data_IF_745687503574
#
_entry.id   IF_745687503574
#
_cell.length_a   1.000
_cell.length_b   1.000
_cell.length_c   1.000
_cell.angle_alpha   90.00
_cell.angle_beta   90.00
_cell.angle_gamma   90.00
#
_symmetry.space_group_name_H-M   'P 1'
#
loop_
_entity.id
_entity.type
_entity.pdbx_description
1 polymer ?
#
# COMPACT_ATOMS: atom_id res chain seq x y z
N UNK A 1 -43.67 47.78 4.36
CA UNK A 1 -42.34 47.64 3.47
C UNK A 1 -41.80 46.21 4.20
N UNK A 2 -42.14 45.18 4.25
CA UNK A 2 -41.13 43.84 5.11
C UNK A 2 -41.46 42.56 4.57
N UNK A 3 -42.10 42.11 3.52
CA UNK A 3 -42.06 40.53 2.69
C UNK A 3 -40.93 40.70 1.61
N UNK A 4 -40.08 41.74 1.05
CA UNK A 4 -38.47 41.44 0.26
C UNK A 4 -37.37 41.30 0.79
N UNK A 5 -37.39 41.37 2.32
CA UNK A 5 -36.11 41.07 2.84
C UNK A 5 -36.37 39.76 3.44
N UNK A 6 -37.40 39.25 3.82
CA UNK A 6 -37.60 37.75 4.31
C UNK A 6 -37.41 36.58 3.37
N UNK A 7 -37.51 37.01 2.34
CA UNK A 7 -37.28 36.09 0.72
C UNK A 7 -35.63 35.91 0.68
N UNK A 8 -34.79 37.04 0.79
CA UNK A 8 -33.74 37.23 0.49
C UNK A 8 -32.92 36.08 1.40
N UNK A 9 -33.38 36.54 3.06
CA UNK A 9 -32.15 36.01 3.79
C UNK A 9 -32.88 34.21 3.42
N UNK A 10 -34.12 33.89 3.17
CA UNK A 10 -34.13 32.68 3.46
C UNK A 10 -33.08 32.13 2.07
N UNK A 11 -33.04 32.65 1.11
CA UNK A 11 -32.37 32.26 -0.58
C UNK A 11 -31.09 32.12 0.07
N UNK A 12 -30.07 33.42 0.69
CA UNK A 12 -29.29 33.56 0.83
C UNK A 12 -29.26 32.30 2.41
N UNK A 13 -29.58 31.91 3.00
CA UNK A 13 -29.58 30.82 4.42
C UNK A 13 -29.61 29.44 3.62
N UNK A 14 -30.57 28.94 2.67
CA UNK A 14 -30.62 28.10 1.74
C UNK A 14 -29.34 27.31 1.09
N UNK A 15 -28.62 28.90 0.47
CA UNK A 15 -27.27 28.78 -0.87
C UNK A 15 -26.17 28.58 0.06
N UNK A 16 -26.16 28.91 1.40
CA UNK A 16 -25.49 28.67 2.17
C UNK A 16 -25.01 27.71 3.06
N UNK A 17 -26.18 26.98 3.36
CA UNK A 17 -26.94 25.55 3.89
C UNK A 17 -26.23 24.56 2.82
N UNK A 18 -26.53 24.90 1.15
CA UNK A 18 -25.82 24.02 0.07
C UNK A 18 -24.41 23.78 -0.10
N UNK A 19 -23.99 25.25 0.22
CA UNK A 19 -22.44 25.38 0.35
C UNK A 19 -21.53 24.42 1.60
N UNK A 20 -22.22 24.23 2.47
CA UNK A 20 -22.40 23.95 3.64
C UNK A 20 -22.28 22.19 3.76
N UNK A 21 -22.63 21.68 2.41
CA UNK A 21 -22.73 20.21 2.66
C UNK A 21 -21.25 20.17 1.99
N UNK A 22 -20.22 19.61 3.35
CA UNK A 22 -18.76 19.15 3.20
C UNK A 22 -18.25 18.65 1.90
N UNK A 23 -17.93 19.92 1.13
CA UNK A 23 -16.95 19.13 -0.20
C UNK A 23 -16.04 17.96 0.29
N UNK A 24 -16.85 17.19 -0.28
CA UNK A 24 -16.47 15.97 0.18
C UNK A 24 -15.06 15.55 -0.52
N UNK A 25 -13.59 15.98 0.02
CA UNK A 25 -12.60 15.74 -0.66
C UNK A 25 -12.71 14.68 -1.97
N UNK A 26 -12.82 14.82 -2.79
CA UNK A 26 -12.72 13.76 -3.81
C UNK A 26 -11.14 13.13 -3.61
N UNK A 27 -11.51 11.91 -3.25
CA UNK A 27 -10.01 11.03 -3.32
C UNK A 27 -10.32 10.12 -4.71
N UNK A 28 -8.61 10.13 -5.03
CA UNK A 28 -7.83 9.97 -6.12
C UNK A 28 -6.87 8.41 -6.18
N UNK A 29 -7.15 7.55 -6.89
CA UNK A 29 -5.60 6.53 -7.10
C UNK A 29 -5.06 7.06 -7.60
N UNK A 30 -3.55 7.47 -6.72
CA UNK A 30 -2.02 7.72 -6.66
C UNK A 30 -1.33 6.41 -7.35
N UNK A 31 -0.93 6.69 -8.24
CA UNK A 31 -0.28 5.54 -8.90
C UNK A 31 1.36 5.88 -9.32
N UNK A 32 2.33 5.46 -8.25
CA UNK A 32 3.57 5.40 -8.21
C UNK A 32 4.22 4.14 -9.37
N UNK A 33 5.09 4.74 -10.49
CA UNK A 33 5.64 3.77 -11.20
C UNK A 33 7.03 4.60 -11.73
N UNK A 34 7.85 3.59 -12.03
CA UNK A 34 9.05 3.87 -12.74
C UNK A 34 9.31 3.74 -14.22
N UNK A 35 8.18 4.55 -14.40
CA UNK A 35 7.94 4.85 -16.06
C UNK A 35 8.74 6.03 -16.69
N UNK A 36 9.76 6.52 -15.87
CA UNK A 36 10.73 7.75 -16.02
C UNK A 36 11.70 7.28 -16.27
N UNK A 37 12.90 7.55 -17.12
CA UNK A 37 14.36 7.42 -17.39
C UNK A 37 15.20 7.67 -16.14
N UNK A 38 14.85 8.50 -15.21
CA UNK A 38 15.75 8.93 -14.20
C UNK A 38 15.12 8.74 -12.87
N UNK A 39 14.16 8.19 -12.59
CA UNK A 39 13.33 7.26 -11.57
C UNK A 39 12.10 6.91 -11.68
N UNK A 40 11.09 7.60 -11.00
CA UNK A 40 9.47 7.66 -10.71
C UNK A 40 8.89 8.58 -10.79
N UNK A 41 7.45 8.27 -11.23
CA UNK A 41 6.54 8.77 -11.83
C UNK A 41 5.48 8.79 -10.49
N UNK A 42 4.66 10.04 -10.19
CA UNK A 42 3.32 9.72 -9.22
C UNK A 42 2.23 10.03 -10.49
N UNK A 43 1.32 9.53 -10.81
CA UNK A 43 0.26 9.86 -11.38
C UNK A 43 -0.85 9.71 -10.60
N UNK A 44 -1.74 10.50 -10.78
CA UNK A 44 -2.86 10.93 -10.53
C UNK A 44 -4.30 10.36 -11.29
N UNK A 45 -4.99 9.39 -10.72
CA UNK A 45 -6.19 8.87 -12.09
C UNK A 45 -6.96 9.08 -11.34
N UNK A 46 -8.30 9.55 -12.09
CA UNK A 46 -9.56 9.87 -11.48
C UNK A 46 -10.15 8.47 -11.70
N UNK A 47 -10.56 7.41 -10.56
CA UNK A 47 -11.76 6.54 -10.76
C UNK A 47 -12.89 6.92 -11.36
N UNK A 48 -13.61 7.92 -11.36
CA UNK A 48 -15.02 8.31 -11.83
C UNK A 48 -15.25 8.28 -13.56
N UNK A 49 -14.07 8.78 -13.72
CA UNK A 49 -13.66 8.40 -15.28
C UNK A 49 -13.99 6.95 -15.81
N UNK A 50 -13.68 6.10 -15.25
CA UNK A 50 -13.21 4.83 -15.57
C UNK A 50 -14.96 4.18 -15.62
N UNK A 51 -15.86 4.86 -15.09
CA UNK A 51 -17.02 4.73 -15.51
C UNK A 51 -17.70 4.86 -16.87
N UNK A 52 -17.59 6.13 -17.15
CA UNK A 52 -17.59 7.01 -18.40
C UNK A 52 -17.15 6.06 -19.74
N UNK A 53 -16.30 5.55 -19.68
CA UNK A 53 -15.79 4.42 -20.42
C UNK A 53 -15.99 2.89 -20.89
N UNK A 54 -16.87 2.38 -19.70
CA UNK A 54 -18.00 0.98 -19.22
C UNK A 54 -18.90 1.28 -21.12
N UNK A 55 -18.90 1.96 -21.72
CA UNK A 55 -19.65 1.54 -22.76
C UNK A 55 -18.95 1.56 -23.77
N UNK A 56 -17.79 1.49 -23.95
CA UNK A 56 -15.93 1.49 -25.57
C UNK A 56 -15.57 0.51 -24.76
N UNK A 57 -15.52 -0.41 -25.53
CA UNK A 57 -14.42 -1.61 -25.90
C UNK A 57 -13.24 -1.34 -24.43
N UNK A 58 -13.13 -2.41 -23.68
CA UNK A 58 -12.39 -2.40 -22.38
C UNK A 58 -10.68 -2.90 -22.85
N UNK A 59 -10.46 -2.70 -24.02
CA UNK A 59 -9.03 -2.94 -24.67
C UNK A 59 -8.54 -2.24 -25.43
N UNK A 60 -9.08 -0.67 -25.38
CA UNK A 60 -8.55 0.37 -25.62
C UNK A 60 -7.09 0.77 -24.68
N UNK A 61 -5.81 0.68 -25.22
CA UNK A 61 -4.49 0.89 -24.62
C UNK A 61 -4.94 2.41 -24.45
N UNK A 62 -4.30 3.06 -23.12
CA UNK A 62 -3.95 4.44 -23.16
C UNK A 62 -2.49 4.80 -22.67
N UNK A 63 -2.47 6.22 -22.35
CA UNK A 63 -0.99 6.60 -22.00
C UNK A 63 -1.94 6.93 -20.48
N UNK A 64 -0.86 7.02 -19.33
CA UNK A 64 -1.39 7.50 -18.03
C UNK A 64 -1.37 9.26 -18.44
N UNK A 65 -1.94 9.76 -17.71
CA UNK A 65 -2.34 11.34 -17.65
C UNK A 65 -1.41 12.19 -17.03
N UNK A 66 -0.86 13.11 -18.12
CA UNK A 66 0.32 14.11 -17.59
C UNK A 66 -0.98 15.02 -18.08
N UNK A 67 -0.22 16.46 -17.09
CA UNK A 67 1.14 15.93 -16.59
C UNK A 67 1.32 15.15 -15.13
N UNK A 68 2.21 14.65 -15.13
CA UNK A 68 2.08 13.71 -13.81
C UNK A 68 2.26 14.15 -12.62
N UNK A 69 1.75 14.36 -11.33
CA UNK A 69 2.06 14.75 -9.95
C UNK A 69 3.32 15.34 -9.83
N UNK A 70 4.33 14.29 -9.12
CA UNK A 70 5.66 14.66 -9.20
C UNK A 70 6.48 13.08 -9.91
N UNK A 71 7.60 13.84 -9.91
CA UNK A 71 8.83 12.86 -10.23
C UNK A 71 9.92 12.46 -9.04
N UNK A 72 10.62 11.60 -8.97
CA UNK A 72 11.41 11.43 -8.36
C UNK A 72 12.78 10.69 -8.52
N UNK A 73 13.51 11.36 -9.02
CA UNK A 73 14.71 10.64 -9.42
C UNK A 73 15.36 9.25 -8.22
N UNK A 74 15.63 8.14 -9.23
CA UNK A 74 16.10 7.09 -8.43
C UNK A 74 17.43 6.88 -8.14
N UNK A 75 17.57 6.41 -7.05
CA UNK A 75 19.31 6.43 -6.39
C UNK A 75 20.00 5.75 -7.53
N UNK A 76 21.27 6.40 -7.54
CA UNK A 76 22.45 5.88 -8.28
C UNK A 76 22.22 4.09 -8.24
N UNK A 77 21.89 3.53 -7.08
CA UNK A 77 22.37 2.22 -6.73
C UNK A 77 21.65 1.10 -7.51
N UNK A 78 20.66 1.87 -8.52
CA UNK A 78 19.50 0.95 -9.35
C UNK A 78 18.77 0.29 -8.61
N UNK A 79 18.65 0.30 -7.12
CA UNK A 79 17.51 -0.85 -6.04
C UNK A 79 15.98 0.20 -6.48
N UNK A 80 14.73 -0.90 -6.34
CA UNK A 80 13.73 -0.28 -6.33
C UNK A 80 13.71 0.32 -4.90
N UNK A 81 13.24 2.01 -4.84
CA UNK A 81 12.68 2.37 -3.98
C UNK A 81 11.39 1.63 -3.36
N UNK A 82 11.02 1.91 -1.45
CA UNK A 82 9.95 1.42 -0.47
C UNK A 82 9.63 2.55 -0.44
N UNK A 83 8.32 1.90 -0.98
CA UNK A 83 6.90 2.99 -0.69
C UNK A 83 5.67 2.13 0.89
N UNK A 84 5.74 3.73 1.23
CA UNK A 84 4.53 3.47 2.07
C UNK A 84 3.47 4.69 2.08
N UNK A 85 1.97 4.71 2.76
CA UNK A 85 1.39 6.13 3.10
C UNK A 85 1.05 5.76 3.92
N UNK A 86 0.54 7.04 4.93
CA UNK A 86 -0.35 6.95 5.69
C UNK A 86 -1.37 8.65 5.63
N UNK A 87 -2.51 8.21 6.27
CA UNK A 87 -3.11 9.18 5.36
C UNK A 87 -3.30 10.06 3.88
N UNK A 88 -2.74 11.15 4.07
CA UNK A 88 -2.08 11.84 2.76
C UNK A 88 -1.42 11.59 1.84
N UNK A 89 -0.37 11.01 2.96
CA UNK A 89 1.29 10.80 2.58
C UNK A 89 1.91 10.17 2.22
N UNK A 90 2.44 10.18 1.15
CA UNK A 90 3.37 9.13 0.06
C UNK A 90 4.65 8.99 0.68
N UNK A 91 5.39 7.86 1.43
CA UNK A 91 7.29 8.03 2.07
C UNK A 91 7.60 7.37 0.86
N UNK A 92 8.82 7.98 0.46
CA UNK A 92 9.87 7.42 -0.76
C UNK A 92 11.21 7.42 0.39
N UNK A 93 11.68 5.59 0.05
CA UNK A 93 12.68 5.69 0.73
C UNK A 93 13.10 5.03 0.28
N UNK A 94 14.43 5.61 -0.58
CA UNK A 94 15.27 5.67 -2.06
C UNK A 94 16.35 5.37 -1.36
N UNK A 95 16.87 4.53 -0.70
CA UNK A 95 18.56 3.66 -0.93
C UNK A 95 18.21 2.29 -0.14
N UNK A 96 18.64 1.46 -0.85
CA UNK A 96 18.76 0.56 -0.18
C UNK A 96 20.00 -0.54 0.30
N UNK A 97 21.05 0.31 0.10
CA UNK A 97 22.53 -0.04 0.61
C UNK A 97 22.72 1.05 1.88
N UNK A 98 22.03 2.64 2.27
CA UNK A 98 22.42 2.90 2.74
C UNK A 98 23.51 3.31 2.90
N UNK A 99 24.26 3.41 1.42
CA UNK A 99 25.56 3.87 1.60
C UNK A 99 25.67 5.40 1.76
N UNK A 100 24.86 6.36 1.84
CA UNK A 100 24.51 7.41 2.23
C UNK A 100 23.26 7.85 3.29
N UNK A 101 23.69 8.65 3.87
CA UNK A 101 22.59 9.48 4.91
C UNK A 101 21.48 9.73 4.24
N UNK A 102 20.53 9.40 3.18
CA UNK A 102 19.87 9.67 1.94
C UNK A 102 18.31 10.03 3.11
N UNK A 103 18.14 10.94 3.30
CA UNK A 103 17.10 11.52 3.81
C UNK A 103 15.35 10.63 3.04
N UNK A 104 14.41 10.10 3.68
CA UNK A 104 13.05 9.95 3.36
C UNK A 104 12.75 11.25 2.64
N UNK A 105 11.64 11.15 1.68
CA UNK A 105 10.90 11.80 0.88
C UNK A 105 8.95 11.55 1.15
N UNK A 106 9.11 12.70 1.44
CA UNK A 106 7.31 12.77 1.97
C UNK A 106 6.75 13.79 1.13
N UNK A 107 5.48 13.09 0.09
CA UNK A 107 4.83 13.40 -0.75
C UNK A 107 3.71 13.82 -0.55
N UNK A 108 3.18 15.26 0.11
CA UNK A 108 1.56 15.05 0.61
C UNK A 108 0.43 15.07 -0.77
N UNK A 109 -0.33 14.57 -0.96
CA UNK A 109 -1.44 14.26 -2.02
C UNK A 109 -2.36 15.64 -1.64
N UNK A 110 -2.55 15.94 -0.50
CA UNK A 110 -3.23 17.08 -0.16
C UNK A 110 -3.01 18.78 -0.49
N UNK A 111 -2.20 18.81 -0.18
CA UNK A 111 -1.29 20.22 -0.68
C UNK A 111 0.00 20.15 -1.76
N UNK A 112 -0.23 18.87 -2.87
CA UNK A 112 0.71 18.74 -3.27
C UNK A 112 2.36 19.25 -3.17
N UNK A 113 2.91 19.10 -1.87
CA UNK A 113 4.00 19.32 -0.93
C UNK A 113 4.88 18.02 -0.99
N UNK A 114 6.18 18.41 -1.32
CA UNK A 114 7.30 17.14 -1.14
C UNK A 114 8.14 17.85 0.15
N UNK A 115 8.22 17.23 1.09
CA UNK A 115 8.91 17.56 2.23
C UNK A 115 10.20 16.13 2.47
N UNK A 116 11.26 16.34 3.18
CA UNK A 116 12.36 15.93 3.61
C UNK A 116 11.85 15.71 4.94
N UNK A 117 11.89 14.06 4.88
CA UNK A 117 11.95 13.05 6.36
C UNK A 117 13.12 13.11 6.98
N UNK A 118 12.80 12.23 8.37
CA UNK A 118 13.52 11.77 8.58
C UNK A 118 15.18 10.93 7.81
N UNK A 119 16.20 10.56 8.54
CA UNK A 119 17.37 9.72 7.97
C UNK A 119 16.97 8.27 8.88
N UNK A 120 17.04 7.47 7.66
CA UNK A 120 17.13 5.71 8.05
C UNK A 120 17.79 5.52 9.07
N UNK A 121 18.11 4.71 10.27
CA UNK A 121 19.00 4.62 11.56
C UNK A 121 19.37 3.44 10.27
N UNK A 122 21.09 3.39 10.83
CA UNK A 122 21.79 2.26 10.38
C UNK A 122 20.98 0.93 10.72
N UNK A 123 19.91 1.31 11.31
CA UNK A 123 19.13 -0.30 11.84
C UNK A 123 17.35 -0.73 11.05
N UNK A 124 17.03 0.38 10.23
CA UNK A 124 16.59 0.63 9.43
C UNK A 124 17.45 -0.31 7.73
N UNK A 125 18.77 -0.34 7.79
CA UNK A 125 19.28 -0.29 6.62
C UNK A 125 19.20 -2.00 6.31
N UNK A 126 18.25 -2.41 5.47
CA UNK A 126 17.75 -3.19 4.39
C UNK A 126 19.15 -4.36 3.95
N UNK A 127 18.90 -6.22 4.89
CA UNK A 127 19.50 -6.91 3.38
C UNK A 127 18.58 -7.26 3.02
N UNK A 128 17.24 -6.76 3.08
CA UNK A 128 16.13 -8.08 2.44
C UNK A 128 15.50 -7.06 1.99
N UNK A 129 13.41 -7.24 2.27
CA UNK A 129 12.36 -6.42 1.88
C UNK A 129 11.67 -5.77 3.21
N UNK A 130 12.12 -4.71 3.54
CA UNK A 130 11.28 -4.22 4.29
C UNK A 130 9.98 -3.49 3.92
N UNK A 131 8.92 -3.88 4.88
CA UNK A 131 7.42 -3.65 4.57
C UNK A 131 7.63 -2.39 5.84
N UNK A 132 6.07 -1.40 5.43
CA UNK A 132 5.82 -0.24 6.53
C UNK A 132 4.24 -0.77 6.65
N UNK A 133 3.88 -0.78 8.20
CA UNK A 133 2.36 -0.97 7.99
C UNK A 133 1.95 0.30 8.62
N UNK A 134 0.98 1.17 8.42
CA UNK A 134 0.40 2.33 9.18
C UNK A 134 -0.47 1.57 10.17
N UNK A 135 -0.45 2.31 10.98
CA UNK A 135 -1.03 2.02 12.58
C UNK A 135 -0.97 3.52 13.51
N UNK A 136 -2.80 3.72 13.46
CA UNK A 136 -2.79 5.01 14.28
C UNK A 136 -1.93 6.03 14.44
N UNK A 137 -1.78 6.68 13.15
CA UNK A 137 -0.62 7.91 12.39
C UNK A 137 0.64 7.47 12.41
N UNK A 138 1.30 6.19 12.97
CA UNK A 138 2.82 5.71 12.59
C UNK A 138 2.81 4.75 11.59
N UNK A 139 3.89 4.67 11.10
CA UNK A 139 4.43 3.96 10.34
C UNK A 139 5.11 3.16 10.94
N UNK A 140 4.82 1.57 11.25
CA UNK A 140 6.15 0.63 11.94
C UNK A 140 6.58 -0.19 10.63
N UNK A 141 8.32 -0.30 10.80
CA UNK A 141 9.00 -1.06 9.73
C UNK A 141 9.50 -1.83 10.40
N UNK A 142 8.50 -2.94 9.13
CA UNK A 142 9.47 -4.51 9.97
C UNK A 142 10.81 -5.12 8.45
N UNK A 143 11.80 -5.05 9.36
CA UNK A 143 13.12 -5.06 8.65
C UNK A 143 13.63 -6.46 9.10
N UNK A 144 13.21 -7.70 8.35
CA UNK A 144 13.96 -8.97 8.91
C UNK A 144 15.71 -8.98 8.51
N UNK A 145 16.89 -8.44 8.82
CA UNK A 145 17.80 -8.53 8.70
C UNK A 145 18.51 -9.84 8.60
N UNK A 146 19.02 -9.81 7.75
CA UNK A 146 20.31 -10.94 7.35
C UNK A 146 21.65 -11.24 8.07
N UNK A 147 21.69 -12.32 9.16
CA UNK A 147 23.08 -12.38 9.37
C UNK A 147 22.57 -12.42 11.27
N UNK A 148 23.66 -12.50 12.04
CA UNK A 148 23.69 -13.01 13.42
C UNK A 148 23.12 -11.98 14.35
N UNK A 149 22.47 -11.10 14.32
CA UNK A 149 21.98 -10.17 15.01
C UNK A 149 20.61 -9.64 15.02
N UNK A 150 19.79 -9.53 15.96
CA UNK A 150 18.82 -9.21 16.32
C UNK A 150 17.93 -8.95 15.41
N UNK A 151 16.90 -8.86 14.80
CA UNK A 151 15.97 -8.05 13.99
C UNK A 151 15.16 -6.74 14.39
N UNK A 152 15.96 -5.36 13.98
CA UNK A 152 15.68 -4.19 14.55
C UNK A 152 14.23 -4.20 13.94
N UNK A 153 13.27 -3.26 14.97
CA UNK A 153 11.99 -3.19 14.65
C UNK A 153 11.85 -1.78 15.44
N UNK A 154 11.36 -0.78 14.26
CA UNK A 154 11.22 0.72 14.40
C UNK A 154 10.17 1.30 13.67
N UNK A 155 9.92 2.70 14.05
CA UNK A 155 8.87 3.39 14.31
C UNK A 155 9.13 4.53 13.36
N UNK A 156 8.26 5.08 12.38
CA UNK A 156 7.98 6.47 12.12
C UNK A 156 6.83 6.91 12.40
N UNK A 157 6.72 8.08 12.96
CA UNK A 157 6.06 8.72 13.97
C UNK A 157 6.20 10.45 13.99
N UNK A 158 5.09 11.09 13.71
CA UNK A 158 5.49 12.56 14.07
C UNK A 158 6.10 13.21 15.26
N UNK A 159 7.31 13.90 14.88
CA UNK A 159 8.21 14.26 15.71
C UNK A 159 7.43 15.28 17.15
N UNK A 160 7.51 15.63 18.21
CA UNK A 160 7.10 16.41 18.69
C UNK A 160 7.63 17.57 18.82
N UNK A 161 6.51 18.69 18.71
CA UNK A 161 6.59 20.34 18.29
C UNK A 161 7.32 20.83 19.24
N UNK A 162 8.79 21.34 19.14
CA UNK A 162 8.83 22.51 19.70
C UNK A 162 8.22 23.84 20.46
N UNK A 163 7.93 23.69 21.56
CA UNK A 163 7.17 24.82 22.08
C UNK A 163 7.66 25.91 22.21
N UNK A 164 8.80 25.99 21.93
CA UNK A 164 9.74 27.45 21.93
C UNK A 164 9.70 27.65 20.52
N UNK A 165 9.50 27.32 19.69
CA UNK A 165 9.84 27.74 18.29
C UNK A 165 9.11 28.89 17.95
N UNK A 166 10.02 29.91 17.65
CA UNK A 166 8.99 31.63 17.49
C UNK A 166 8.87 31.59 16.11
N UNK A 167 9.32 30.75 15.31
CA UNK A 167 9.13 30.92 13.68
C UNK A 167 7.49 30.44 13.63
N UNK A 168 6.59 31.06 12.75
CA UNK A 168 5.29 30.39 12.48
C UNK A 168 5.66 28.99 11.41
N UNK A 169 6.48 29.59 10.13
CA UNK A 169 6.66 28.03 9.44
C UNK A 169 6.96 26.70 10.01
N UNK A 170 7.93 26.69 10.90
CA UNK A 170 7.99 25.60 11.53
C UNK A 170 7.30 24.98 12.56
N UNK A 171 6.08 26.04 13.14
CA UNK A 171 5.24 25.36 13.79
C UNK A 171 4.33 24.92 13.42
N UNK A 172 4.17 25.39 11.81
CA UNK A 172 2.87 24.38 10.94
C UNK A 172 3.40 22.85 10.24
N UNK A 173 4.83 22.90 10.06
CA UNK A 173 5.54 22.16 9.32
C UNK A 173 5.38 20.74 10.06
N UNK A 174 4.88 19.93 9.77
CA UNK A 174 5.10 18.77 10.15
C UNK A 174 6.29 17.90 10.17
N UNK A 175 7.21 17.89 11.20
CA UNK A 175 8.45 16.71 11.83
C UNK A 175 8.20 15.44 11.45
N UNK A 176 8.93 14.44 10.82
CA UNK A 176 9.00 13.20 11.09
C UNK A 176 10.03 12.34 11.95
N UNK A 177 9.97 11.46 12.48
CA UNK A 177 11.30 10.85 13.42
C UNK A 177 11.28 9.48 13.40
N UNK A 178 12.11 8.86 13.41
CA UNK A 178 12.58 7.23 13.50
C UNK A 178 12.71 7.27 15.16
N UNK A 179 12.33 6.52 15.35
CA UNK A 179 12.89 5.37 16.42
C UNK A 179 12.56 4.17 17.19
N UNK A 180 13.31 3.69 17.36
CA UNK A 180 13.70 1.99 17.86
C UNK A 180 12.45 1.64 18.95
N UNK A 181 11.78 0.55 18.20
CA UNK A 181 10.57 -0.12 19.44
C UNK A 181 11.27 -1.12 20.40
N UNK A 182 11.32 -0.86 21.52
CA UNK A 182 11.13 -2.08 22.93
C UNK A 182 11.31 -3.37 22.78
N UNK A 183 11.01 -3.90 21.42
CA UNK A 183 10.62 -4.88 21.37
C UNK A 183 11.21 -5.63 19.72
N UNK A 184 12.13 -5.68 20.07
CA UNK A 184 12.59 -6.70 18.83
C UNK A 184 11.97 -7.72 17.88
N UNK A 185 11.99 -8.00 17.20
CA UNK A 185 11.17 -8.71 16.30
C UNK A 185 11.28 -10.15 16.33
N UNK A 186 10.95 -11.38 16.84
CA UNK A 186 10.87 -12.48 16.97
C UNK A 186 10.86 -13.48 15.89
N UNK A 187 11.52 -12.98 14.93
CA UNK A 187 11.95 -13.39 13.33
C UNK A 187 13.25 -13.54 13.58
N UNK A 188 13.87 -14.50 13.21
CA UNK A 188 14.97 -15.54 13.14
C UNK A 188 15.89 -15.13 11.70
N UNK A 189 17.12 -15.07 10.99
CA UNK A 189 17.60 -14.51 10.32
C UNK A 189 17.43 -15.89 8.59
N UNK A 190 16.64 -16.60 8.75
CA UNK A 190 15.88 -17.34 7.57
C UNK A 190 14.58 -16.64 7.31
N UNK A 191 13.86 -15.98 8.23
CA UNK A 191 12.74 -15.98 8.45
C UNK A 191 11.99 -14.27 7.81
N UNK A 192 11.52 -14.98 6.46
CA UNK A 192 11.14 -13.95 5.51
C UNK A 192 9.54 -13.36 6.32
N UNK A 193 8.83 -12.32 6.17
CA UNK A 193 7.43 -11.74 6.57
C UNK A 193 6.81 -12.11 4.88
N UNK A 194 5.88 -12.98 4.73
CA UNK A 194 5.14 -13.53 3.44
C UNK A 194 3.78 -12.36 3.45
N UNK A 195 3.33 -12.11 4.37
CA UNK A 195 2.38 -11.51 4.73
C UNK A 195 2.42 -10.86 5.76
N UNK A 196 1.22 -9.67 5.84
CA UNK A 196 0.91 -8.86 7.29
C UNK A 196 -0.89 -8.57 7.21
N UNK A 197 -1.54 -8.53 8.40
CA UNK A 197 -2.31 -7.41 8.25
C UNK A 197 -2.77 -6.84 9.71
N UNK A 198 -3.47 -5.25 9.91
CA UNK A 198 -3.78 -4.71 10.91
C UNK A 198 -4.96 -5.52 11.33
N UNK A 199 -4.90 -5.20 12.65
CA UNK A 199 -6.56 -6.13 13.59
C UNK A 199 -7.17 -5.14 13.53
N UNK A 200 -8.47 -5.28 13.36
CA UNK A 200 -9.65 -4.46 13.49
C UNK A 200 -10.04 -3.62 14.77
N UNK A 201 -8.90 -4.13 15.86
CA UNK A 201 -8.46 -3.30 16.88
C UNK A 201 -7.63 -1.65 16.48
N UNK A 202 -7.44 -1.76 15.35
CA UNK A 202 -6.79 -0.40 15.13
C UNK A 202 -5.34 -0.54 15.99
N UNK A 203 -4.61 -1.71 16.45
CA UNK A 203 -3.44 -1.71 17.10
C UNK A 203 -2.87 -3.01 17.11
N UNK A 204 -3.52 -3.79 16.77
CA UNK A 204 -2.53 -5.10 16.55
C UNK A 204 -1.74 -5.19 15.05
N UNK A 205 -0.87 -5.70 15.02
CA UNK A 205 -0.41 -6.23 13.34
C UNK A 205 -0.37 -7.63 13.95
N UNK A 206 -0.74 -8.48 12.61
CA UNK A 206 -0.16 -9.76 12.43
C UNK A 206 0.54 -9.76 10.98
N UNK A 207 1.78 -10.75 11.85
CA UNK A 207 2.91 -11.03 10.20
C UNK A 207 3.04 -12.66 10.69
N UNK A 208 2.69 -12.86 9.35
CA UNK A 208 3.09 -14.39 8.65
C UNK A 208 4.57 -14.62 8.45
N UNK A 209 5.51 -15.17 8.85
CA UNK A 209 6.80 -15.77 8.24
C UNK A 209 7.22 -16.88 7.63
N UNK A 210 7.70 -16.93 6.39
CA UNK A 210 8.31 -18.14 6.20
C UNK A 210 9.97 -18.50 6.35
N UNK A 211 10.08 -19.29 7.00
CA UNK A 211 11.47 -19.91 7.06
C UNK A 211 11.88 -20.34 5.59
N UNK A 212 13.15 -19.97 5.16
CA UNK A 212 14.25 -20.45 4.03
C UNK A 212 15.03 -21.52 4.33
N UNK A 213 15.56 -21.57 5.19
CA UNK A 213 16.30 -22.68 5.66
C UNK A 213 15.31 -23.71 6.04
N UNK A 214 15.78 -24.96 6.17
CA UNK A 214 14.88 -26.44 5.61
C UNK A 214 15.81 -27.05 6.69
N UNK A 215 16.61 -26.63 7.56
CA UNK A 215 17.36 -27.07 8.44
C UNK A 215 16.33 -27.92 9.72
N UNK A 216 16.97 -29.43 9.62
CA UNK A 216 16.42 -30.08 10.72
C UNK A 216 15.98 -29.06 12.11
N UNK A 217 14.56 -29.37 12.49
CA UNK A 217 14.40 -28.65 13.51
C UNK A 217 14.25 -27.29 13.68
N UNK A 218 14.32 -26.81 12.73
CA UNK A 218 13.51 -25.23 12.66
C UNK A 218 12.44 -25.26 12.33
N UNK A 219 11.44 -24.33 12.85
CA UNK A 219 10.34 -23.83 12.48
C UNK A 219 9.99 -23.64 10.82
N UNK A 220 9.06 -24.46 10.18
CA UNK A 220 8.66 -23.84 8.60
C UNK A 220 8.53 -22.43 8.08
N UNK A 221 7.37 -22.35 9.47
CA UNK A 221 6.75 -21.25 9.00
C UNK A 221 5.70 -20.89 10.44
N UNK A 222 5.31 -19.30 10.54
CA UNK A 222 4.92 -19.11 11.39
C UNK A 222 4.08 -18.10 11.80
N UNK A 223 2.80 -17.51 12.38
CA UNK A 223 2.58 -16.01 12.56
C UNK A 223 2.83 -15.82 13.87
N UNK A 224 2.77 -14.38 14.07
CA UNK A 224 3.02 -13.66 15.28
C UNK A 224 2.25 -12.59 15.17
N UNK A 225 1.80 -11.56 16.21
CA UNK A 225 1.36 -10.29 16.39
C UNK A 225 1.90 -9.42 17.10
N UNK A 226 1.85 -7.92 16.83
CA UNK A 226 2.51 -7.46 17.53
C UNK A 226 1.47 -5.90 18.09
N UNK A 227 1.32 -5.94 19.34
CA UNK A 227 0.19 -5.13 19.97
C UNK A 227 1.17 -3.63 19.86
N UNK A 228 1.21 -2.67 19.39
CA UNK A 228 1.58 -1.48 19.17
C UNK A 228 1.47 -0.23 20.69
N UNK A 229 0.43 -1.17 21.03
CA UNK A 229 0.25 -0.08 22.54
C UNK A 229 1.42 -0.69 23.96
N UNK A 230 1.51 -1.90 24.00
CA UNK A 230 1.84 -3.04 25.08
C UNK A 230 3.36 -3.34 24.53
N UNK A 231 4.07 -2.61 22.99
CA UNK A 231 4.92 -3.22 22.83
C UNK A 231 5.50 -4.87 22.58
N UNK A 232 4.38 -5.74 22.66
CA UNK A 232 4.40 -7.29 23.14
C UNK A 232 3.97 -7.74 21.48
N UNK A 233 4.85 -9.06 21.46
CA UNK A 233 5.04 -9.53 20.52
C UNK A 233 4.26 -10.57 21.18
N UNK A 234 3.39 -11.79 20.34
CA UNK A 234 2.77 -12.82 20.66
C UNK A 234 2.62 -13.63 19.32
N UNK A 235 3.38 -14.98 19.85
CA UNK A 235 3.21 -15.88 18.43
C UNK A 235 1.52 -17.00 18.65
N UNK A 236 1.36 -16.79 17.83
CA UNK A 236 -0.08 -18.08 17.16
C UNK A 236 0.03 -19.01 16.70
N UNK A 237 0.73 -19.39 16.14
CA UNK A 237 1.05 -20.92 15.86
C UNK A 237 1.46 -20.92 14.48
N UNK A 238 2.48 -22.60 14.07
CA UNK A 238 2.80 -22.73 12.74
C UNK A 238 1.41 -22.52 11.80
N UNK A 239 1.35 -21.40 11.83
CA UNK A 239 0.20 -21.10 10.25
C UNK A 239 0.80 -20.01 9.75
N UNK A 240 0.45 -19.56 8.47
CA UNK A 240 0.36 -18.21 7.18
C UNK A 240 -0.89 -17.70 6.83
N UNK A 241 -0.82 -16.88 7.34
CA UNK A 241 -1.89 -15.78 6.98
C UNK A 241 -1.82 -16.67 5.33
N UNK A 242 -3.17 -16.82 4.43
CA UNK A 242 -3.33 -17.34 3.39
C UNK A 242 -3.65 -16.57 2.09
N UNK A 243 -2.51 -15.24 2.31
CA UNK A 243 -2.44 -14.05 1.32
C UNK A 243 -0.88 -13.92 1.09
N UNK A 244 -0.65 -12.97 0.18
CA UNK A 244 0.79 -12.14 0.07
C UNK A 244 0.58 -10.80 0.65
N UNK A 245 1.44 -10.55 0.65
CA UNK A 245 1.77 -8.44 1.46
C UNK A 245 0.91 -8.49 2.24
N UNK A 246 0.13 -7.19 1.78
CA UNK A 246 -1.00 -6.29 3.01
C UNK A 246 -2.58 -7.69 2.70
N UNK A 247 -2.88 -7.99 4.12
CA UNK A 247 -4.34 -8.41 4.18
C UNK A 247 -5.25 -6.83 4.63
N UNK A 248 -6.16 -6.93 3.85
CA UNK A 248 -7.67 -5.46 4.07
C UNK A 248 -8.33 -6.01 4.98
N UNK A 249 -9.07 -5.40 6.73
CA UNK A 249 -9.81 -5.67 7.78
C UNK A 249 -11.13 -5.15 6.35
N UNK A 250 -12.18 -6.05 5.81
CA UNK A 250 -13.80 -5.51 5.23
C UNK A 250 -14.32 -5.68 6.28
N UNK A 251 -14.91 -4.83 6.74
CA UNK A 251 -15.92 -5.04 7.56
C UNK A 251 -17.14 -5.30 7.51
N UNK A 252 -17.46 -5.38 6.32
CA UNK A 252 -19.07 -5.46 5.52
C UNK A 252 -18.65 -7.65 5.60
N UNK A 253 -17.57 -8.09 5.35
CA UNK A 253 -17.45 -9.61 5.56
C UNK A 253 -16.58 -9.47 6.73
N UNK A 254 -16.65 -8.87 7.69
CA UNK A 254 -15.71 -9.34 9.21
C UNK A 254 -14.74 -10.30 8.50
N UNK A 255 -13.69 -9.90 7.87
CA UNK A 255 -12.71 -10.80 7.49
C UNK A 255 -11.71 -9.72 6.74
N UNK A 256 -10.09 -10.63 6.93
CA UNK A 256 -9.13 -9.85 6.75
C UNK A 256 -9.21 -10.13 4.58
N UNK A 257 -8.97 -9.30 3.79
CA UNK A 257 -9.04 -9.93 2.13
C UNK A 257 -7.57 -9.63 1.55
N UNK A 258 -7.33 -10.65 1.26
CA UNK A 258 -5.62 -10.09 0.27
C UNK A 258 -6.04 -10.74 -0.76
N UNK A 259 -4.15 -10.56 -1.53
CA UNK A 259 -4.19 -11.16 -2.76
C UNK A 259 -3.35 -12.37 -2.71
N UNK A 260 -3.45 -13.77 -3.48
CA UNK A 260 -2.50 -14.40 -3.83
C UNK A 260 -1.61 -14.32 -4.48
N UNK A 261 -0.21 -14.86 -4.29
CA UNK A 261 0.46 -14.64 -6.04
C UNK A 261 0.44 -15.41 -7.23
N UNK A 262 -0.47 -16.48 -7.04
CA UNK A 262 -1.72 -17.00 -8.82
C UNK A 262 -3.15 -16.33 -9.08
N UNK A 263 -3.30 -15.17 -7.91
CA UNK A 263 -4.36 -13.81 -8.08
C UNK A 263 -5.33 -14.21 -7.97
N UNK A 264 -5.77 -15.36 -7.27
CA UNK A 264 -6.93 -15.14 -6.47
C UNK A 264 -6.71 -14.48 -5.38
N UNK A 265 -8.23 -14.03 -4.65
CA UNK A 265 -8.69 -13.32 -3.58
C UNK A 265 -8.72 -14.19 -2.62
N UNK A 266 -8.13 -14.15 -1.26
CA UNK A 266 -8.51 -14.59 0.00
C UNK A 266 -9.34 -14.17 0.69
N UNK A 267 -10.37 -14.53 1.43
CA UNK A 267 -10.58 -13.95 3.02
C UNK A 267 -10.54 -14.59 4.01
N UNK A 268 -10.00 -14.46 5.05
CA UNK A 268 -9.53 -14.91 6.11
C UNK A 268 -10.36 -14.12 7.13
N UNK A 269 -10.87 -15.09 8.38
CA UNK A 269 -11.65 -14.79 9.69
C UNK A 269 -10.17 -13.81 10.23
N UNK A 270 -10.64 -13.16 11.10
CA UNK A 270 -9.84 -12.07 11.78
C UNK A 270 -9.31 -13.17 12.95
N UNK A 271 -7.83 -13.70 13.07
CA UNK A 271 -7.74 -14.18 13.96
C UNK A 271 -7.53 -13.29 15.68
N UNK A 272 -7.87 -14.64 16.59
CA UNK A 272 -7.82 -14.07 18.05
C UNK A 272 -6.00 -13.57 18.44
N UNK A 273 -6.71 -12.24 19.24
CA UNK A 273 -5.14 -12.11 20.18
C UNK A 273 -4.62 -12.87 20.87
N UNK A 274 -5.09 -13.85 21.26
CA UNK A 274 -4.98 -14.76 22.70
C UNK A 274 -3.95 -16.11 22.14
N UNK A 275 -3.01 -15.51 22.44
CA UNK A 275 -1.71 -17.23 22.32
C UNK A 275 -2.15 -17.94 21.03
N UNK A 276 -1.73 -19.26 21.20
CA UNK A 276 -1.54 -20.13 19.95
C UNK A 276 -3.13 -20.39 19.63
N UNK A 277 -3.76 -20.04 18.64
CA UNK A 277 -4.75 -20.23 17.99
C UNK A 277 -4.27 -21.23 16.66
N UNK A 278 -5.93 -21.63 16.32
CA UNK A 278 -5.78 -22.67 15.07
C UNK A 278 -5.88 -21.37 13.73
N UNK A 279 -5.45 -22.05 12.69
CA UNK A 279 -5.57 -21.16 11.68
C UNK A 279 -6.77 -20.81 11.37
N UNK A 280 -6.87 -19.54 10.91
CA UNK A 280 -8.62 -18.86 10.90
C UNK A 280 -8.99 -19.51 9.76
N UNK A 281 -10.04 -19.81 9.91
CA UNK A 281 -11.31 -19.90 8.64
C UNK A 281 -11.14 -19.31 7.69
N UNK A 282 -10.69 -19.70 6.05
CA UNK A 282 -10.52 -18.99 5.55
C UNK A 282 -11.37 -19.26 3.93
N UNK A 283 -11.42 -18.55 3.33
CA UNK A 283 -12.16 -18.49 2.03
C UNK A 283 -11.47 -18.61 0.82
N UNK A 284 -11.25 -19.39 -0.75
CA UNK A 284 -10.49 -18.57 -1.90
C UNK A 284 -11.64 -18.15 -2.98
N UNK A 285 -11.17 -17.19 -3.76
CA UNK A 285 -12.07 -16.84 -4.19
C UNK A 285 -12.47 -17.76 -5.73
N UNK A 286 -13.40 -17.37 -6.38
CA UNK A 286 -13.98 -18.55 -7.48
C UNK A 286 -13.19 -18.49 -8.39
N UNK A 287 -12.04 -17.21 -9.12
CA UNK A 287 -11.48 -17.18 -9.82
C UNK A 287 -10.30 -16.25 -9.82
N UNK A 288 -9.66 -16.42 -10.75
CA UNK A 288 -8.72 -15.20 -10.49
C UNK A 288 -8.57 -13.72 -11.37
N UNK A 289 -7.97 -12.92 -10.53
CA UNK A 289 -8.46 -11.52 -11.28
C UNK A 289 -6.91 -10.93 -11.47
N UNK A 290 -6.29 -11.73 -12.45
CA UNK A 290 -4.68 -11.24 -13.09
C UNK A 290 -5.54 -11.72 -14.37
N UNK A 291 -5.16 -10.13 -14.82
CA UNK A 291 -5.70 -10.26 -16.62
C UNK A 291 -4.34 -11.04 -17.75
N UNK A 292 -3.23 -10.86 -17.14
CA UNK A 292 -2.27 -11.61 -17.34
C UNK A 292 -1.64 -13.04 -16.77
N UNK A 293 -0.62 -13.32 -17.49
CA UNK A 293 -0.41 -14.59 -17.00
C UNK A 293 0.71 -14.28 -15.81
N UNK A 294 0.71 -15.04 -14.51
CA UNK A 294 1.67 -14.41 -13.58
C UNK A 294 2.90 -14.89 -13.44
N UNK A 295 3.23 -15.43 -14.22
CA UNK A 295 4.45 -15.28 -14.83
C UNK A 295 4.97 -14.51 -15.50
N UNK A 296 4.20 -13.62 -16.49
CA UNK A 296 4.49 -12.62 -17.36
C UNK A 296 4.37 -11.31 -16.52
N UNK A 297 4.17 -11.30 -15.28
CA UNK A 297 4.36 -10.10 -14.71
C UNK A 297 5.58 -9.68 -14.77
N UNK A 298 6.09 -8.17 -14.38
CA UNK A 298 6.95 -6.98 -14.41
C UNK A 298 6.49 -6.64 -13.13
N UNK A 299 7.19 -6.91 -11.86
CA UNK A 299 7.25 -6.48 -10.85
C UNK A 299 6.00 -7.79 -9.85
N UNK A 300 5.66 -7.26 -8.50
CA UNK A 300 4.33 -8.05 -8.14
C UNK A 300 3.43 -7.11 -7.95
N UNK A 301 2.18 -7.85 -8.36
CA UNK A 301 0.88 -7.09 -8.48
C UNK A 301 0.30 -6.76 -7.13
N UNK A 302 -0.27 -5.62 -7.29
CA UNK A 302 -0.92 -4.58 -5.68
C UNK A 302 -1.81 -4.70 -5.68
N UNK A 303 -2.32 -5.19 -4.70
CA UNK A 303 -3.65 -4.79 -4.26
C UNK A 303 -3.85 -3.70 -2.86
N UNK A 304 -5.06 -2.95 -3.38
CA UNK A 304 -5.32 -1.77 -2.55
C UNK A 304 -6.96 -1.32 -2.47
N UNK A 305 -7.16 -1.26 -0.85
CA UNK A 305 -8.24 -0.99 -0.54
C UNK A 305 -8.95 0.29 -0.51
N UNK A 306 -9.80 0.51 -1.12
CA UNK A 306 -10.44 1.93 -1.04
C UNK A 306 -11.84 2.24 -0.11
N UNK A 307 -11.97 0.87 0.67
CA UNK A 307 -13.07 1.73 1.35
C UNK A 307 -14.10 1.02 0.77
N UNK A 308 -15.31 0.40 1.75
CA UNK A 308 -16.74 0.22 1.10
C UNK A 308 -16.45 -1.59 0.23
N UNK A 309 -15.76 -2.45 0.36
CA UNK A 309 -15.78 -3.57 -0.11
C UNK A 309 -14.76 -2.97 -1.47
N UNK A 310 -14.43 -2.18 -1.29
CA UNK A 310 -13.82 -2.15 -3.15
C UNK A 310 -12.70 -2.14 -2.92
N UNK A 311 -12.03 -2.51 -3.88
CA UNK A 311 -10.34 -3.01 -4.30
C UNK A 311 -10.05 -2.13 -5.31
N UNK A 312 -8.39 -1.79 -5.66
CA UNK A 312 -8.10 -1.61 -6.57
C UNK A 312 -6.94 -3.16 -6.84
N UNK A 313 -6.59 -3.28 -8.14
CA UNK A 313 -5.68 -4.32 -8.47
C UNK A 313 -5.17 -4.30 -9.54
N UNK A 314 -3.64 -3.49 -9.45
CA UNK A 314 -2.62 -2.81 -10.29
C UNK A 314 -1.91 -4.29 -10.57
N UNK A 315 -1.31 -4.50 -11.82
CA UNK A 315 -0.74 -6.01 -12.39
C UNK A 315 0.22 -4.73 -13.36
N UNK A 316 1.51 -5.27 -13.96
CA UNK A 316 2.00 -4.71 -15.55
C UNK A 316 2.55 -6.28 -15.81
N UNK A 317 2.66 -6.32 -16.96
CA UNK A 317 3.00 -7.57 -17.68
C UNK A 317 3.69 -6.84 -19.16
N UNK A 318 4.62 -7.20 -20.07
CA UNK A 318 4.94 -7.12 -21.28
C UNK A 318 3.73 -6.53 -22.19
N UNK A 319 3.76 -6.02 -23.41
CA UNK A 319 2.91 -5.78 -24.19
C UNK A 319 3.06 -7.15 -24.99
N UNK A 320 1.64 -7.88 -25.39
CA UNK A 320 1.80 -8.50 -26.04
C UNK A 320 2.71 -8.63 -27.20
N UNK A 321 3.42 -10.02 -27.57
CA UNK A 321 4.11 -10.19 -28.51
C UNK A 321 5.66 -10.15 -28.20
N UNK A 322 5.93 -9.54 -26.86
CA UNK A 322 7.80 -9.00 -26.18
C UNK A 322 7.70 -9.91 -25.13
N UNK A 323 8.51 -10.37 -24.89
CA UNK A 323 9.59 -10.45 -24.03
C UNK A 323 9.52 -9.76 -22.71
N UNK A 324 9.60 -10.06 -21.37
CA UNK A 324 9.78 -8.79 -20.17
C UNK A 324 11.53 -8.35 -20.81
N UNK A 325 12.52 -9.17 -21.50
CA UNK A 325 13.69 -8.30 -21.88
C UNK A 325 13.54 -7.51 -22.81
N UNK A 326 12.46 -7.37 -23.83
CA UNK A 326 12.38 -6.69 -24.93
C UNK A 326 11.54 -5.55 -24.40
N UNK A 327 10.50 -5.94 -23.44
CA UNK A 327 9.27 -4.65 -22.96
C UNK A 327 10.17 -3.69 -22.48
N UNK A 328 11.17 -4.00 -21.53
CA UNK A 328 12.32 -3.22 -20.49
C UNK A 328 13.29 -2.35 -21.79
N UNK A 329 13.21 -2.55 -22.32
CA UNK A 329 14.27 -1.50 -24.10
C UNK A 329 13.57 -1.16 -24.72
N UNK A 330 11.88 -1.46 -24.61
CA UNK A 330 11.09 -1.00 -25.80
C UNK A 330 10.35 0.27 -25.35
N UNK A 331 9.97 1.61 -26.01
CA UNK A 331 9.09 2.67 -25.67
C UNK A 331 7.92 2.06 -25.28
N UNK A 332 7.08 2.03 -24.32
CA UNK A 332 5.52 1.47 -24.01
C UNK A 332 5.50 0.02 -24.17
N UNK A 333 6.68 -0.14 -24.13
CA UNK A 333 6.89 -1.96 -24.00
C UNK A 333 6.13 -2.57 -23.13
N UNK A 334 5.32 -2.08 -21.92
CA UNK A 334 4.67 -3.01 -20.92
C UNK A 334 2.98 -2.30 -21.05
N UNK A 335 2.55 -2.97 -20.57
CA UNK A 335 0.89 -2.53 -20.08
C UNK A 335 0.76 -2.60 -18.77
N UNK A 336 -0.05 -1.56 -18.25
CA UNK A 336 -0.17 -1.39 -16.87
C UNK A 336 -1.39 -1.96 -17.01
N UNK A 337 -2.32 -2.66 -16.18
CA UNK A 337 -3.46 -3.02 -16.03
C UNK A 337 -4.21 -2.58 -14.22
N UNK A 338 -4.68 -1.65 -14.48
CA UNK A 338 -5.63 -1.04 -13.44
C UNK A 338 -7.33 -1.50 -13.28
N UNK A 339 -8.06 -2.51 -11.90
CA UNK A 339 -8.89 -3.08 -12.15
C UNK A 339 -9.24 -2.76 -11.10
N UNK A 340 -10.96 -2.37 -10.61
CA UNK A 340 -11.20 -2.08 -9.96
C UNK A 340 -12.44 -2.58 -9.72
N UNK A 341 -13.02 -3.12 -8.50
CA UNK A 341 -13.88 -4.58 -8.30
C UNK A 341 -14.33 -3.75 -6.88
N UNK A 342 -15.43 -4.68 -6.18
CA UNK A 342 -16.11 -4.73 -5.14
C UNK A 342 -16.25 -6.29 -4.67
N UNK A 343 -16.00 -6.56 -3.75
CA UNK A 343 -15.67 -7.77 -2.99
C UNK A 343 -17.17 -8.05 -1.97
N UNK A 344 -17.67 -9.49 -2.25
CA UNK A 344 -18.71 -9.48 -1.22
C UNK A 344 -18.79 -11.29 -0.81
N UNK A 345 -19.52 -11.60 0.09
CA UNK A 345 -20.01 -12.86 0.01
C UNK A 345 -21.18 -13.39 -0.63
N UNK A 346 -21.20 -14.16 -1.38
CA UNK A 346 -22.43 -14.88 -2.03
C UNK A 346 -23.46 -15.26 -1.33
N UNK A 347 -24.29 -15.73 -1.45
CA UNK A 347 -25.63 -16.72 -0.81
C UNK A 347 -25.29 -17.56 -0.52
N UNK A 348 -24.17 -18.50 -0.85
CA UNK A 348 -23.76 -19.97 0.15
C UNK A 348 -22.28 -19.15 1.03
N UNK A 349 -22.15 -18.49 0.90
CA UNK A 349 -20.86 -17.77 1.55
C UNK A 349 -19.46 -17.97 1.51
N UNK A 350 -20.05 -18.28 -0.48
CA UNK A 350 -18.22 -17.98 -1.02
C UNK A 350 -18.14 -16.36 -1.23
N UNK A 351 -16.57 -16.17 -1.21
CA UNK A 351 -16.04 -15.03 -2.06
C UNK A 351 -16.28 -14.85 -3.39
N UNK A 352 -16.90 -13.83 -3.41
CA UNK A 352 -17.66 -13.00 -4.90
C UNK A 352 -16.77 -11.93 -5.08
N UNK A 353 -16.23 -11.92 -6.59
CA UNK A 353 -16.21 -10.44 -6.83
C UNK A 353 -16.95 -10.19 -8.04
N UNK A 354 -17.47 -9.15 -7.73
CA UNK A 354 -18.47 -7.91 -8.57
C UNK A 354 -17.41 -7.55 -9.31
N UNK A 355 -17.52 -8.10 -10.80
CA UNK A 355 -16.72 -6.51 -11.08
C UNK A 355 -17.85 -5.68 -11.62
N UNK A 356 -17.32 -4.47 -10.98
CA UNK A 356 -17.59 -2.98 -11.56
C UNK A 356 -16.38 -3.27 -13.05
N UNK A 357 -16.58 -3.05 -13.96
CA UNK A 357 -16.12 -3.64 -15.01
C UNK A 357 -15.21 -2.32 -15.24
N UNK A 358 -14.83 -1.47 -14.02
CA UNK A 358 -13.66 -0.18 -14.08
C UNK A 358 -12.28 -1.19 -14.33
N UNK A 359 -11.78 -1.52 -15.42
CA UNK A 359 -10.67 -1.83 -15.89
C UNK A 359 -10.50 -0.69 -16.86
N UNK A 360 -9.27 -0.08 -16.99
CA UNK A 360 -8.34 0.52 -17.81
C UNK A 360 -7.04 -0.24 -17.87
N UNK A 361 -6.16 -0.26 -18.94
CA UNK A 361 -4.98 -0.72 -19.49
C UNK A 361 -4.03 0.86 -20.13
N UNK A 362 -3.05 0.74 -19.71
CA UNK A 362 -2.21 2.09 -20.11
C UNK A 362 -1.14 1.15 -20.75
N UNK A 363 -0.20 2.11 -21.66
CA UNK A 363 1.01 2.05 -21.89
C UNK A 363 1.92 2.41 -21.03
N UNK A 364 2.90 1.76 -20.59
CA UNK A 364 4.00 2.13 -20.01
C UNK A 364 5.48 1.97 -20.18
N UNK A 365 6.26 3.09 -20.34
CA UNK A 365 7.99 2.67 -20.44
C UNK A 365 7.71 2.05 -19.03
N UNK A 366 8.68 1.15 -18.91
CA UNK A 366 9.53 0.36 -18.09
C UNK A 366 11.05 0.59 -17.57
N UNK A 367 11.45 1.08 -16.85
CA UNK A 367 12.98 1.13 -16.62
C UNK A 367 13.76 -0.43 -15.80
N UNK A 368 12.90 -0.69 -14.33
CA UNK A 368 13.32 -1.92 -13.85
C UNK A 368 12.26 -2.93 -13.82
N UNK A 369 13.43 -3.64 -13.50
CA UNK A 369 12.15 -5.17 -13.44
C UNK A 369 11.65 -5.35 -12.12
N UNK A 370 12.61 -4.71 -11.27
CA UNK A 370 12.13 -5.12 -9.79
C UNK A 370 11.30 -4.53 -8.87
N UNK A 371 11.32 -3.09 -9.61
CA UNK A 371 10.22 -2.14 -9.32
C UNK A 371 8.45 -2.39 -9.20
N UNK A 372 7.66 -2.77 -7.84
CA UNK A 372 6.68 -3.25 -8.27
C UNK A 372 5.71 -1.95 -7.99
N UNK A 373 4.70 -1.14 -9.21
CA UNK A 373 3.88 -0.76 -9.46
C UNK A 373 3.06 -0.44 -7.96
N UNK A 374 3.07 0.73 -7.47
CA UNK A 374 2.18 1.25 -6.39
C UNK A 374 0.69 1.77 -6.56
N UNK A 375 -0.34 1.40 -5.52
CA UNK A 375 -1.35 2.39 -5.46
C UNK A 375 -1.63 2.89 -4.17
N UNK A 376 -2.29 3.69 -4.12
CA UNK A 376 -2.38 4.51 -3.01
C UNK A 376 -3.73 5.51 -3.02
N UNK A 377 -5.35 4.98 -2.54
CA UNK A 377 -6.54 5.89 -2.34
C UNK A 377 -6.31 6.45 -1.25
N UNK A 378 -6.23 7.92 -2.27
CA UNK A 378 -6.28 8.98 -0.88
C UNK A 378 -7.14 10.08 -1.40
#
# INVERSE_FOLDING_TARGET
>A
MSSFDSRRRARDEDDAAATKRARRRQRHLYLVVDDWELGYSIHKLDVDEFESDAGGGGNKLRRLPEPCALRIEAPADCSPAILASIGTKIFFITDRWFRAETPMLIYDTETASLAVGPRPTPALRPLGFIFFVPVDQRLYAFNPRRGDQQCSFEVLSRAPRDEEDEFRLSRIAERWSVASVPAPMPLGKHELVTAYAVHPDGRTIFASAWNRSRLVGERDEGTHSFDTRSSVWTWHGEWKLPFHDQGYYVEELDAWVGLRRDGFLCSCAVASRGGTAALPEWKLGRKTLFREDPKSHVGAPKLTYMGDGRFCLVECAPRPGLTVAEALNDEDGCVLHVTIFEVKYGKRGELETTALHLARSYLVTRYTRGFSAQAFWM
#
